data_IF_404133486914
#
_entry.id   IF_404133486914
#
_cell.length_a   1.000
_cell.length_b   1.000
_cell.length_c   1.000
_cell.angle_alpha   90.00
_cell.angle_beta   90.00
_cell.angle_gamma   90.00
#
_symmetry.space_group_name_H-M   'P 1'
#
loop_
_entity.id
_entity.type
_entity.pdbx_description
1 polymer ?
#
# COMPACT_ATOMS: atom_id res chain seq x y z
N UNK A 1 -25.94 14.41 7.57
CA UNK A 1 -24.56 13.92 7.67
C UNK A 1 -24.13 13.00 6.41
N UNK A 2 -23.84 14.00 5.33
CA UNK A 2 -23.16 13.51 4.06
C UNK A 2 -21.77 12.60 4.57
N UNK A 3 -22.18 10.69 4.41
CA UNK A 3 -21.08 9.88 4.36
C UNK A 3 -19.91 10.36 2.83
N UNK A 4 -18.63 10.32 2.90
CA UNK A 4 -18.06 10.86 1.54
C UNK A 4 -18.89 9.60 0.48
N UNK A 5 -18.89 9.86 -0.62
CA UNK A 5 -19.11 9.24 -1.49
C UNK A 5 -17.77 8.58 -1.83
N UNK A 6 -18.19 7.16 -1.50
CA UNK A 6 -16.72 5.66 -2.50
C UNK A 6 -17.05 6.23 -3.71
N UNK A 7 -15.34 6.52 -4.07
CA UNK A 7 -15.04 6.59 -5.72
C UNK A 7 -14.71 5.30 -6.30
N UNK A 8 -15.13 4.51 -7.38
CA UNK A 8 -14.84 3.65 -8.23
C UNK A 8 -13.96 4.51 -9.22
N UNK A 9 -13.21 4.09 -9.65
CA UNK A 9 -12.34 4.22 -10.54
C UNK A 9 -12.65 3.29 -11.72
N UNK A 10 -13.37 3.94 -12.62
CA UNK A 10 -14.28 3.02 -13.91
C UNK A 10 -12.48 3.18 -15.06
N UNK A 11 -11.99 2.13 -14.63
CA UNK A 11 -10.99 1.94 -15.43
C UNK A 11 -11.32 0.94 -16.14
N UNK A 12 -10.65 0.11 -17.55
CA UNK A 12 -11.31 -1.07 -17.76
C UNK A 12 -10.16 -2.51 -16.93
N UNK A 13 -11.04 -3.57 -17.22
CA UNK A 13 -10.07 -4.83 -16.27
C UNK A 13 -9.53 -4.24 -15.14
N UNK A 14 -10.22 -3.53 -14.43
CA UNK A 14 -10.26 -2.91 -13.05
C UNK A 14 -11.12 -3.74 -11.66
N UNK A 15 -10.52 -3.45 -10.80
CA UNK A 15 -11.79 -3.12 -9.52
C UNK A 15 -10.85 -3.01 -8.82
N UNK A 16 -11.14 -0.90 -8.95
CA UNK A 16 -10.54 -0.32 -7.88
C UNK A 16 -11.56 0.85 -7.39
N UNK A 17 -11.43 0.38 -5.82
CA UNK A 17 -12.58 1.56 -5.06
C UNK A 17 -11.58 2.53 -4.00
N UNK A 18 -11.95 3.92 -3.70
CA UNK A 18 -10.94 5.15 -3.03
C UNK A 18 -11.77 5.43 -2.16
N UNK A 19 -11.41 5.68 -1.04
CA UNK A 19 -12.29 5.90 0.23
C UNK A 19 -11.28 7.46 0.54
N UNK A 20 -11.90 9.08 0.23
CA UNK A 20 -11.01 9.36 0.68
C UNK A 20 -10.46 9.81 2.09
N UNK A 21 -11.70 10.31 2.59
CA UNK A 21 -12.14 9.94 4.20
C UNK A 21 -12.30 9.07 5.25
N UNK A 22 -11.45 8.00 4.69
CA UNK A 22 -11.63 6.77 5.61
C UNK A 22 -11.11 6.37 7.40
N UNK A 23 -10.60 7.17 7.30
CA UNK A 23 -10.44 8.25 8.70
C UNK A 23 -10.56 9.51 8.61
N UNK A 24 -10.88 9.92 9.36
CA UNK A 24 -10.78 11.33 10.04
C UNK A 24 -9.33 11.65 10.35
N UNK A 25 -9.26 13.03 10.15
CA UNK A 25 -8.10 13.93 10.48
C UNK A 25 -7.27 13.44 11.59
N UNK A 26 -8.28 13.49 12.88
CA UNK A 26 -7.64 13.27 14.06
C UNK A 26 -7.18 11.50 14.43
N UNK A 27 -7.79 10.94 14.04
CA UNK A 27 -7.66 9.66 14.03
C UNK A 27 -6.54 9.17 12.82
N UNK A 28 -6.03 9.59 11.70
CA UNK A 28 -5.51 9.92 10.96
C UNK A 28 -3.39 10.67 10.84
N UNK A 29 -3.84 11.35 11.90
CA UNK A 29 -2.95 12.11 12.70
C UNK A 29 -2.15 11.12 13.97
N UNK A 30 -3.27 10.68 15.02
CA UNK A 30 -2.89 9.83 15.78
C UNK A 30 -2.43 8.63 15.19
N UNK A 31 -2.88 7.82 14.37
CA UNK A 31 -2.04 6.93 13.81
C UNK A 31 -0.90 7.31 13.11
N UNK A 32 -0.55 7.86 12.33
CA UNK A 32 0.59 8.16 11.27
C UNK A 32 2.03 8.51 12.47
N UNK A 33 1.57 9.42 13.78
CA UNK A 33 2.73 9.66 15.07
C UNK A 33 2.54 8.34 15.62
N UNK A 34 2.02 7.53 15.57
CA UNK A 34 2.18 6.46 16.56
C UNK A 34 3.05 5.37 15.57
N UNK A 35 2.31 5.11 14.15
CA UNK A 35 3.11 4.21 13.21
C UNK A 35 4.57 4.52 13.26
N UNK A 36 4.97 5.97 13.06
CA UNK A 36 6.20 6.99 12.57
C UNK A 36 7.38 6.11 13.80
N UNK A 37 6.16 6.63 14.92
CA UNK A 37 7.64 6.18 16.24
C UNK A 37 7.83 4.86 16.55
N UNK A 38 6.46 4.36 16.55
CA UNK A 38 6.64 2.88 17.24
C UNK A 38 6.93 1.63 15.94
N UNK A 39 6.54 1.50 14.84
CA UNK A 39 7.58 0.72 13.65
C UNK A 39 8.93 0.67 13.61
N UNK A 40 9.56 -0.63 14.16
CA UNK A 40 10.99 -0.74 13.80
C UNK A 40 10.75 -0.65 12.26
N UNK A 41 11.34 0.39 11.66
CA UNK A 41 11.59 0.42 10.61
C UNK A 41 13.00 0.21 9.59
N UNK A 42 13.20 -0.56 8.56
CA UNK A 42 14.25 -1.09 7.99
C UNK A 42 14.10 -1.26 6.49
N UNK A 43 15.64 -0.66 6.15
CA UNK A 43 15.97 -0.61 4.87
C UNK A 43 16.81 -1.27 4.07
N UNK A 44 15.75 -2.55 3.51
CA UNK A 44 16.25 -3.27 2.61
C UNK A 44 16.98 -3.25 1.55
N UNK A 45 18.08 -4.68 1.00
CA UNK A 45 18.45 -4.45 -0.18
C UNK A 45 17.09 -5.06 -1.59
N UNK A 46 17.61 -4.63 -2.58
CA UNK A 46 17.27 -4.95 -3.81
C UNK A 46 17.98 -5.53 -4.98
N UNK A 47 18.11 -5.88 -5.62
CA UNK A 47 18.57 -6.83 -6.82
C UNK A 47 17.65 -6.79 -7.87
N UNK A 48 17.92 -5.07 -8.86
CA UNK A 48 17.50 -5.00 -9.81
C UNK A 48 18.29 -5.38 -11.40
N UNK A 49 18.23 -5.59 -12.19
CA UNK A 49 19.50 -5.95 -13.39
C UNK A 49 20.45 -6.56 -12.80
N UNK A 50 20.36 -7.41 -11.75
CA UNK A 50 22.03 -7.70 -11.53
C UNK A 50 22.94 -6.97 -10.28
N UNK A 51 22.25 -5.64 -9.95
CA UNK A 51 22.81 -4.76 -9.43
C UNK A 51 22.15 -4.52 -8.22
N UNK A 52 22.27 -4.44 -7.11
CA UNK A 52 21.83 -4.30 -5.57
C UNK A 52 21.72 -2.81 -4.96
N UNK A 53 20.70 -2.38 -4.48
CA UNK A 53 20.69 -1.30 -4.45
C UNK A 53 19.77 -0.94 -2.99
N UNK A 54 19.98 -0.37 -1.88
CA UNK A 54 18.63 -0.15 -1.03
C UNK A 54 17.21 0.81 -1.51
N UNK A 55 16.00 -0.32 -1.04
CA UNK A 55 15.12 0.46 -1.36
C UNK A 55 15.18 1.89 -1.33
N UNK A 56 14.48 2.39 -2.04
CA UNK A 56 13.76 4.13 -2.23
C UNK A 56 12.72 4.02 -0.88
N UNK A 57 12.75 3.46 0.11
CA UNK A 57 11.55 3.35 1.49
C UNK A 57 12.24 2.41 2.24
N UNK A 58 11.62 3.12 3.59
CA UNK A 58 11.48 1.70 4.63
C UNK A 58 10.76 1.21 4.89
N UNK A 59 10.98 -0.24 5.31
CA UNK A 59 9.54 -1.15 5.24
C UNK A 59 9.39 -1.60 6.34
N UNK A 60 8.63 -2.29 7.14
CA UNK A 60 8.25 -3.56 7.98
C UNK A 60 7.26 -4.91 7.75
N UNK A 61 7.21 -5.70 7.79
CA UNK A 61 6.06 -6.47 7.52
C UNK A 61 5.49 -6.78 8.62
N UNK A 62 4.20 -7.40 9.04
CA UNK A 62 3.32 -7.69 9.88
C UNK A 62 2.41 -8.83 9.52
N UNK A 63 2.36 -9.78 10.13
CA UNK A 63 1.53 -10.99 10.21
C UNK A 63 0.95 -11.97 10.70
N UNK A 64 0.01 -12.80 10.28
CA UNK A 64 -0.66 -12.98 12.16
C UNK A 64 -0.14 -14.75 12.03
N UNK A 65 0.69 -15.23 10.44
CA UNK A 65 0.86 -16.75 10.60
C UNK A 65 2.36 -17.06 10.99
N UNK A 66 2.90 -15.86 11.42
CA UNK A 66 4.71 -16.36 10.94
C UNK A 66 5.18 -16.67 9.68
N UNK A 67 4.68 -16.90 8.58
CA UNK A 67 4.84 -17.13 7.53
C UNK A 67 6.01 -15.71 7.12
N UNK A 68 7.16 -16.39 6.35
CA UNK A 68 8.01 -15.66 5.82
C UNK A 68 7.42 -15.08 4.37
N UNK A 69 7.09 -13.91 3.99
CA UNK A 69 6.75 -13.22 2.65
C UNK A 69 7.82 -12.81 1.70
N UNK A 70 7.85 -13.69 0.91
CA UNK A 70 8.94 -13.38 -0.26
C UNK A 70 8.65 -12.38 -1.12
N UNK A 71 9.61 -11.21 -1.85
CA UNK A 71 9.07 -10.12 -2.61
C UNK A 71 10.80 -9.66 -3.52
N UNK A 72 10.62 -9.22 -4.62
CA UNK A 72 12.33 -9.23 -5.18
C UNK A 72 13.68 -9.81 -4.77
N UNK A 73 13.04 -11.41 -4.38
CA UNK A 73 14.45 -11.95 -3.68
C UNK A 73 14.77 -11.90 -2.57
N UNK A 74 13.92 -10.71 -1.90
CA UNK A 74 13.76 -10.85 -0.05
C UNK A 74 12.81 -11.45 0.80
N UNK A 75 13.39 -12.27 1.71
CA UNK A 75 12.76 -12.87 2.49
C UNK A 75 12.51 -12.20 3.99
N UNK A 76 11.00 -11.78 3.78
CA UNK A 76 10.82 -10.85 5.04
C UNK A 76 9.93 -12.05 6.18
N UNK A 77 10.57 -11.91 7.41
CA UNK A 77 9.65 -12.42 8.46
C UNK A 77 8.67 -11.51 9.09
N UNK A 78 7.78 -11.45 9.56
CA UNK A 78 6.86 -10.81 9.97
C UNK A 78 7.00 -10.56 11.67
N UNK A 79 6.70 -9.50 11.52
CA UNK A 79 6.13 -9.31 13.25
C UNK A 79 5.09 -9.52 13.72
N UNK A 80 4.57 -10.12 14.70
CA UNK A 80 3.08 -9.68 14.94
C UNK A 80 2.53 -8.05 14.86
N UNK A 81 1.31 -8.20 14.46
CA UNK A 81 0.75 -6.93 14.33
C UNK A 81 0.65 -6.11 15.68
N UNK A 82 0.94 -5.05 16.24
CA UNK A 82 1.00 -3.81 17.20
C UNK A 82 -0.73 -3.98 17.47
N UNK A 83 -0.97 -3.41 17.94
CA UNK A 83 -2.37 -2.96 18.87
C UNK A 83 -3.08 -1.95 17.77
N UNK A 84 -2.26 -1.22 17.31
CA UNK A 84 -2.88 0.32 16.52
C UNK A 84 -2.50 -0.26 14.66
N UNK A 85 -1.99 -1.49 14.54
CA UNK A 85 -1.90 -1.78 13.19
C UNK A 85 -3.35 -3.03 12.82
N UNK A 86 -3.24 -3.40 14.63
CA UNK A 86 -4.28 -4.42 14.55
C UNK A 86 -5.94 -3.89 14.70
N UNK A 87 -6.21 -2.82 14.92
CA UNK A 87 -7.60 -1.57 15.23
C UNK A 87 -7.34 -0.96 14.04
N UNK A 88 -6.49 -0.58 12.80
CA UNK A 88 -6.73 -0.03 11.55
C UNK A 88 -6.98 -1.09 10.62
N UNK A 89 -6.40 -2.69 10.64
CA UNK A 89 -6.67 -3.63 10.10
C UNK A 89 -8.14 -3.99 10.42
N UNK A 90 -8.71 -4.08 11.50
CA UNK A 90 -10.20 -4.73 12.15
C UNK A 90 -11.53 -3.35 11.25
N UNK A 91 -10.69 -2.12 11.09
CA UNK A 91 -11.85 -1.28 9.87
C UNK A 91 -12.00 -1.16 9.36
N UNK A 92 -10.62 -1.38 8.02
CA UNK A 92 -10.73 -1.95 6.97
C UNK A 92 -11.21 -3.05 6.72
N UNK A 93 -10.92 -4.36 7.35
CA UNK A 93 -11.63 -5.54 7.58
C UNK A 93 -13.13 -5.63 7.35
N UNK A 94 -13.51 -4.38 8.34
CA UNK A 94 -15.30 -4.64 8.27
C UNK A 94 -15.75 -3.33 7.11
N UNK A 95 -14.60 -2.65 6.68
CA UNK A 95 -15.47 -2.14 5.30
C UNK A 95 -15.30 -2.79 4.15
N UNK A 96 -14.23 -3.53 4.27
CA UNK A 96 -14.45 -4.09 2.92
C UNK A 96 -15.02 -5.89 2.82
N UNK A 97 -15.10 -6.01 4.11
CA UNK A 97 -15.81 -7.34 4.10
C UNK A 97 -15.20 -8.42 4.11
N UNK A 98 -13.53 -8.38 4.53
CA UNK A 98 -12.40 -9.37 4.15
C UNK A 98 -11.61 -9.37 5.37
N UNK A 99 -10.83 -10.90 5.66
CA UNK A 99 -10.10 -11.22 6.22
C UNK A 99 -8.39 -10.91 5.57
N UNK A 100 -7.57 -10.58 6.31
CA UNK A 100 -6.47 -9.89 5.83
C UNK A 100 -5.29 -10.65 6.66
N UNK A 101 -4.30 -11.34 6.29
CA UNK A 101 -2.94 -12.07 6.75
C UNK A 101 -1.82 -11.54 7.01
N UNK A 102 -1.81 -10.33 6.21
CA UNK A 102 -0.25 -9.50 5.96
C UNK A 102 -0.46 -8.58 6.17
N UNK A 103 0.54 -7.43 6.45
CA UNK A 103 0.52 -6.13 6.18
C UNK A 103 2.14 -5.81 5.88
N UNK A 104 2.50 -4.91 4.72
CA UNK A 104 3.62 -4.79 4.28
C UNK A 104 3.46 -3.04 5.12
N UNK A 105 3.92 -2.48 6.32
CA UNK A 105 4.09 -1.06 5.76
C UNK A 105 5.02 -0.41 5.07
N UNK A 106 4.90 0.96 4.65
CA UNK A 106 6.38 1.52 3.85
C UNK A 106 6.07 2.76 4.22
N UNK A 107 7.37 3.25 4.84
CA UNK A 107 7.64 4.82 5.11
C UNK A 107 8.52 5.34 3.78
N UNK A 108 8.12 6.36 3.22
CA UNK A 108 8.40 7.41 2.06
C UNK A 108 8.86 8.85 3.23
N UNK A 109 10.22 8.39 3.44
CA UNK A 109 10.93 9.47 4.25
C UNK A 109 10.52 11.09 3.09
N UNK A 110 10.39 11.40 2.48
CA UNK A 110 10.21 12.23 1.35
C UNK A 110 9.58 12.30 -0.04
N UNK A 111 10.06 13.11 -0.62
CA UNK A 111 9.82 13.03 -2.42
C UNK A 111 11.05 12.21 -3.26
N UNK A 112 12.63 12.02 -2.63
CA UNK A 112 12.89 10.90 -2.86
C UNK A 112 12.87 9.53 -3.03
N UNK A 113 11.81 9.31 -1.74
CA UNK A 113 11.51 7.77 -1.99
C UNK A 113 9.90 7.15 -3.11
N UNK A 114 10.87 6.28 -3.35
CA UNK A 114 9.64 5.50 -4.57
C UNK A 114 8.87 4.20 -4.40
N UNK A 115 8.27 3.39 -4.78
CA UNK A 115 7.82 2.46 -5.26
C UNK A 115 7.58 2.14 -6.88
N UNK A 116 8.67 1.42 -7.79
CA UNK A 116 9.01 1.67 -9.14
C UNK A 116 7.41 0.75 -9.57
N UNK A 117 7.58 0.82 -11.31
CA UNK A 117 6.08 -0.10 -11.57
C UNK A 117 6.42 -1.24 -11.14
N UNK A 118 5.10 -2.23 -10.61
CA UNK A 118 5.04 -3.23 -10.47
C UNK A 118 3.59 -3.41 -10.58
N UNK A 119 2.95 -4.82 -10.22
CA UNK A 119 1.91 -5.51 -9.62
C UNK A 119 2.13 -6.34 -8.56
N UNK A 120 0.93 -6.44 -7.98
CA UNK A 120 1.11 -7.13 -6.53
C UNK A 120 0.33 -8.52 -7.42
N UNK A 121 1.76 -9.49 -7.94
CA UNK A 121 1.11 -10.48 -8.50
C UNK A 121 2.07 -12.13 -8.51
N UNK A 122 2.70 -11.87 -6.93
CA UNK A 122 3.45 -13.18 -6.17
C UNK A 122 2.36 -14.34 -5.80
N UNK A 123 3.17 -14.99 -6.28
CA UNK A 123 2.04 -16.53 -6.24
C UNK A 123 1.59 -16.98 -5.08
N UNK A 124 2.31 -16.55 -3.72
CA UNK A 124 1.66 -16.25 -2.49
C UNK A 124 0.51 -15.81 -2.31
N UNK A 125 -0.17 -14.88 -3.01
CA UNK A 125 -1.33 -14.06 -2.95
C UNK A 125 -2.24 -14.83 -3.88
N UNK A 126 -2.34 -15.41 -5.27
CA UNK A 126 -3.15 -15.91 -5.40
C UNK A 126 -3.90 -15.47 -6.81
N UNK A 127 -4.72 -15.77 -7.77
CA UNK A 127 -5.41 -15.41 -8.52
C UNK A 127 -6.32 -14.33 -7.81
N UNK A 128 -6.11 -12.97 -8.75
CA UNK A 128 -7.29 -11.98 -8.36
C UNK A 128 -7.68 -11.78 -6.46
N UNK A 129 -5.93 -11.34 -6.37
CA UNK A 129 -5.89 -10.89 -4.75
C UNK A 129 -6.59 -9.70 -4.52
N UNK A 130 -7.06 -9.54 -3.43
CA UNK A 130 -7.85 -8.58 -2.63
C UNK A 130 -6.63 -7.99 -2.24
N UNK A 131 -6.66 -6.31 -2.01
CA UNK A 131 -5.28 -5.37 -1.60
C UNK A 131 -5.98 -4.46 -1.27
N UNK A 132 -5.59 -3.99 0.21
CA UNK A 132 -6.34 -3.16 0.49
C UNK A 132 -5.23 -1.74 0.99
N UNK A 133 -4.87 -0.51 1.04
CA UNK A 133 -3.96 0.00 0.97
C UNK A 133 -4.13 1.78 1.68
N UNK A 134 -3.89 1.09 2.78
CA UNK A 134 -3.97 2.87 3.79
C UNK A 134 -2.81 3.83 3.83
N UNK A 135 -3.18 5.25 3.67
CA UNK A 135 -2.04 6.21 3.04
C UNK A 135 -2.67 7.16 4.67
N UNK A 136 -0.95 7.38 5.47
CA UNK A 136 -0.93 8.54 6.59
C UNK A 136 0.16 9.38 6.05
N UNK A 137 0.02 10.49 6.43
CA UNK A 137 1.08 11.97 6.32
C UNK A 137 0.81 12.09 4.53
N UNK A 138 2.08 12.51 4.07
CA UNK A 138 2.13 13.53 2.80
C UNK A 138 1.01 12.31 1.86
N UNK A 139 0.65 13.64 0.90
CA UNK A 139 -0.42 13.10 -0.24
C UNK A 139 0.77 12.66 -0.95
N UNK A 140 0.31 11.49 -2.08
CA UNK A 140 1.17 10.88 -3.10
C UNK A 140 0.68 10.58 -4.12
N UNK A 141 0.73 11.26 -5.15
CA UNK A 141 0.22 10.29 -6.83
C UNK A 141 0.26 8.63 -6.53
N UNK A 142 -0.51 7.90 -7.00
CA UNK A 142 -0.94 6.32 -7.31
C UNK A 142 -0.72 6.56 -8.57
N UNK A 143 0.57 6.24 -9.57
CA UNK A 143 -0.13 6.01 -10.95
C UNK A 143 -0.18 4.48 -10.99
N UNK A 144 -1.26 4.61 -12.62
CA UNK A 144 -1.57 3.48 -13.08
C UNK A 144 -1.35 3.41 -14.21
N UNK A 145 -0.92 2.25 -15.14
CA UNK A 145 -0.91 2.23 -16.22
C UNK A 145 -1.27 0.89 -16.69
N UNK A 146 -2.53 0.91 -17.97
CA UNK A 146 -2.64 -0.41 -18.28
C UNK A 146 -1.19 -1.24 -18.95
N UNK A 147 -1.04 -2.70 -19.10
CA UNK A 147 -0.06 -3.42 -19.31
C UNK A 147 0.06 -3.63 -21.02
N UNK A 148 -1.21 -3.55 -21.96
CA UNK A 148 -1.58 -4.07 -23.36
C UNK A 148 -1.29 -2.97 -23.80
N UNK A 149 -2.65 -1.75 -23.16
CA UNK A 149 -2.77 -0.33 -24.03
C UNK A 149 -1.87 0.59 -23.56
N UNK A 150 -0.83 1.10 -24.22
CA UNK A 150 -0.28 2.52 -23.68
C UNK A 150 -1.00 4.08 -23.38
N UNK A 151 -2.51 3.77 -24.16
CA UNK A 151 -2.97 5.05 -23.81
C UNK A 151 -3.66 4.73 -22.64
N UNK A 152 -3.87 4.29 -21.64
CA UNK A 152 -4.81 4.28 -20.46
C UNK A 152 -3.71 4.36 -19.64
N UNK A 153 -3.83 5.80 -19.00
CA UNK A 153 -2.79 5.84 -17.43
C UNK A 153 -4.27 6.47 -16.90
N UNK A 154 -3.86 6.10 -15.67
CA UNK A 154 -4.69 7.31 -14.42
C UNK A 154 -3.67 7.74 -13.23
N UNK A 155 -3.47 8.44 -12.89
CA UNK A 155 -3.01 9.32 -11.45
C UNK A 155 -4.20 9.56 -10.01
N UNK A 156 -4.20 8.73 -9.38
CA UNK A 156 -5.26 8.99 -7.85
C UNK A 156 -4.07 9.69 -7.04
N UNK A 157 -4.78 10.58 -6.43
CA UNK A 157 -3.82 11.60 -5.57
C UNK A 157 -4.77 10.90 -4.21
N UNK A 158 -3.46 9.99 -3.45
CA UNK A 158 -3.49 8.85 -2.08
C UNK A 158 -3.77 10.15 -1.15
N UNK A 159 -4.56 10.67 -0.43
CA UNK A 159 -5.32 11.86 0.72
C UNK A 159 -4.30 10.89 2.16
N UNK A 160 -4.12 12.17 3.14
CA UNK A 160 -4.36 11.19 4.43
C UNK A 160 -5.12 10.77 4.87
N UNK A 161 -5.50 9.86 5.65
CA UNK A 161 -6.37 8.82 6.22
C UNK A 161 -7.06 8.24 5.24
N UNK A 162 -6.99 8.06 3.80
CA UNK A 162 -7.33 7.42 2.70
C UNK A 162 -7.21 5.90 2.81
N UNK A 163 -8.30 4.87 2.06
CA UNK A 163 -8.47 3.66 1.77
C UNK A 163 -8.72 3.59 0.36
N UNK A 164 -7.89 3.09 -0.40
CA UNK A 164 -7.45 2.37 -1.81
C UNK A 164 -7.60 0.63 -1.75
N UNK A 165 -9.07 0.22 -1.85
CA UNK A 165 -9.02 -1.21 -2.31
C UNK A 165 -8.79 -1.69 -3.85
N UNK A 166 -8.13 -2.14 -4.23
CA UNK A 166 -7.61 -3.00 -5.64
C UNK A 166 -8.08 -4.79 -5.45
N UNK A 167 -8.82 -4.84 -6.54
CA UNK A 167 -8.93 -6.70 -6.56
C UNK A 167 -9.59 -7.09 -7.68
N UNK A 168 -10.24 -8.07 -7.78
CA UNK A 168 -10.54 -8.83 -9.26
C UNK A 168 -9.27 -8.59 -10.29
N UNK A 169 -8.93 -8.43 -11.33
CA UNK A 169 -8.48 -8.51 -12.46
C UNK A 169 -7.47 -7.19 -12.22
N UNK A 170 -7.42 -6.68 -11.77
CA UNK A 170 -6.24 -5.17 -11.43
C UNK A 170 -5.12 -5.69 -11.87
N UNK A 171 -4.43 -6.44 -10.64
CA UNK A 171 -3.42 -6.68 -10.64
C UNK A 171 -2.54 -7.86 -11.55
N UNK A 172 -3.39 -8.15 -13.02
CA UNK A 172 -3.38 -8.91 -14.11
C UNK A 172 -3.32 -7.97 -15.32
N UNK A 173 -3.70 -6.76 -15.17
CA UNK A 173 -4.01 -5.64 -16.71
C UNK A 173 -2.86 -4.24 -16.22
N UNK A 174 -3.24 -3.70 -14.67
CA UNK A 174 -2.91 -2.73 -14.50
C UNK A 174 -1.05 -2.89 -13.73
N UNK A 175 -0.68 -1.75 -14.08
CA UNK A 175 0.77 -1.96 -13.24
C UNK A 175 0.53 -0.40 -12.66
N UNK A 176 0.98 -0.20 -11.31
CA UNK A 176 1.20 0.91 -10.39
C UNK A 176 2.67 0.93 -9.75
N UNK A 177 2.76 2.50 -9.19
CA UNK A 177 3.69 3.20 -8.81
C UNK A 177 3.81 4.60 -7.71
N UNK A 178 4.65 4.60 -7.31
CA UNK A 178 5.02 5.74 -6.33
C UNK A 178 5.86 6.44 -7.02
N UNK A 179 5.84 7.30 -7.81
CA UNK A 179 7.00 8.13 -8.27
C UNK A 179 7.68 8.93 -7.49
N UNK A 180 8.86 9.63 -7.78
CA UNK A 180 9.81 10.57 -7.09
C UNK A 180 9.55 11.55 -7.14
N UNK A 181 9.33 12.56 -6.29
CA UNK A 181 8.70 14.17 -6.84
C UNK A 181 10.17 15.00 -6.07
N UNK A 182 10.19 16.12 -7.01
CA UNK A 182 10.87 17.35 -6.75
C UNK A 182 10.74 18.34 -5.83
N UNK A 183 9.19 18.06 -5.65
CA UNK A 183 8.48 18.43 -4.37
C UNK A 183 8.73 17.90 -3.02
N UNK A 184 9.10 19.71 -2.41
CA UNK A 184 9.15 19.80 -0.58
C UNK A 184 8.39 18.92 -0.47
N UNK A 185 8.16 17.74 0.28
CA UNK A 185 7.08 17.11 0.90
C UNK A 185 7.75 16.33 2.02
N UNK A 186 6.31 16.50 3.04
CA UNK A 186 7.02 15.58 4.14
C UNK A 186 6.72 13.94 4.19
N UNK A 187 6.98 13.19 5.00
CA UNK A 187 6.80 11.61 5.20
C UNK A 187 5.65 11.12 5.36
N UNK A 188 5.33 9.91 4.59
CA UNK A 188 4.56 9.12 4.08
C UNK A 188 4.26 7.62 4.61
N UNK A 189 3.61 7.30 5.35
CA UNK A 189 3.17 5.82 5.41
C UNK A 189 2.08 5.56 4.96
N UNK A 190 2.56 3.99 4.05
CA UNK A 190 1.54 3.16 3.72
C UNK A 190 1.43 1.92 4.08
N UNK A 191 -0.09 1.27 4.04
CA UNK A 191 -0.02 -0.05 4.99
C UNK A 191 -0.93 -0.48 3.82
N UNK A 192 0.15 -1.89 3.48
CA UNK A 192 -0.94 -3.00 2.03
C UNK A 192 -1.26 -4.54 3.17
N UNK A 193 -2.33 -4.01 3.12
CA UNK A 193 -3.03 -5.66 3.56
C UNK A 193 -2.93 -6.35 2.43
N UNK A 194 -2.89 -7.84 2.70
CA UNK A 194 -2.99 -8.79 1.84
C UNK A 194 -3.30 -10.40 2.46
N UNK A 195 -3.98 -10.94 1.53
CA UNK A 195 -4.17 -12.34 2.19
C UNK A 195 -3.04 -13.41 1.59
N UNK A 196 -1.92 -13.67 2.32
CA UNK A 196 -1.36 -14.98 1.80
C UNK A 196 -1.66 -15.92 3.29
N UNK A 197 -2.03 -17.17 2.03
CA UNK A 197 -2.15 -18.46 2.93
C UNK A 197 -1.38 -19.36 3.40
#
# INVERSE_FOLDING_TARGET
>A
MLFPEDILLDLPDSDIKYYPDFFNKEEADAYFNSLLKHINWQQDDITVFGKTYKQPRLTALFGNNGKPYSYSNITMHPHVFTEELQQIKDKVETKVNTKFTTCLANLYRNGNDSNGWHADNEKELGKNPIIASVSFGAERYFHLKHRHDKSLKQKLLLQHGSLLLMQGKTQHHWLHQIAKTKKDIGQRINLTFRIIK
#
